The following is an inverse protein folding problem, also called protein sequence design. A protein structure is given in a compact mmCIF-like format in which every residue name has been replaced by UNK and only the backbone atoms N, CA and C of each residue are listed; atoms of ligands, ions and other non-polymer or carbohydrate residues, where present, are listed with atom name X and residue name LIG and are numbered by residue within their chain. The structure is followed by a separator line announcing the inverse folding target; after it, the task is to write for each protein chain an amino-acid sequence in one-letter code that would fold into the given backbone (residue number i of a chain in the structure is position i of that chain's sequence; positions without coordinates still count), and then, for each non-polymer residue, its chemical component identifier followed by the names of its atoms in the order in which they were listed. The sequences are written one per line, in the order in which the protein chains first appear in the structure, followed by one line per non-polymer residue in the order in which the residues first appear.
data_IF_689816314025
#
_entry.id   IF_689816314025
#
_cell.length_a   1.000
_cell.length_b   1.000
_cell.length_c   1.000
_cell.angle_alpha   90.00
_cell.angle_beta   90.00
_cell.angle_gamma   90.00
#
_symmetry.space_group_name_H-M   'P 1'
#
loop_
_entity.id
_entity.type
_entity.pdbx_description
1 polymer ?
#
# COMPACT_ATOMS: atom_id res chain seq x y z
N UNK A 1 -12.79 -8.84 5.45
CA UNK A 1 -12.07 -9.22 3.87
C UNK A 1 -11.70 -8.39 2.64
N UNK A 2 -13.03 -7.91 1.93
CA UNK A 2 -12.89 -6.97 0.67
C UNK A 2 -12.19 -5.88 1.34
N UNK A 3 -12.26 -5.13 1.89
CA UNK A 3 -11.87 -3.99 2.53
C UNK A 3 -10.00 -4.23 2.54
N UNK A 4 -9.81 -5.01 3.00
CA UNK A 4 -8.25 -5.35 3.36
C UNK A 4 -7.74 -6.01 2.15
N UNK A 5 -8.54 -6.42 1.31
CA UNK A 5 -7.94 -7.12 -0.07
C UNK A 5 -7.88 -5.82 -1.05
N UNK A 6 -8.56 -5.06 -1.23
CA UNK A 6 -9.23 -3.44 -2.02
C UNK A 6 -7.86 -2.83 -1.29
N UNK A 7 -7.71 -2.79 -0.44
CA UNK A 7 -6.46 -1.93 0.26
C UNK A 7 -5.05 -2.13 -0.24
N UNK A 8 -4.93 -3.55 -1.01
CA UNK A 8 -3.57 -4.19 -1.73
C UNK A 8 -3.18 -3.20 -3.20
N UNK A 9 -4.42 -3.10 -3.36
CA UNK A 9 -4.57 -3.11 -4.67
C UNK A 9 -3.35 -1.65 -5.27
N UNK A 10 -3.52 -0.43 -4.39
CA UNK A 10 -2.64 0.65 -5.11
C UNK A 10 -2.14 1.39 -3.94
N UNK A 11 -0.80 1.88 -4.40
CA UNK A 11 0.05 2.81 -3.54
C UNK A 11 -0.73 3.41 -2.23
N UNK A 12 -1.89 4.00 -2.34
CA UNK A 12 -2.73 4.53 -1.50
C UNK A 12 -3.90 3.40 -1.66
N UNK A 13 -3.68 2.87 -0.22
CA UNK A 13 -4.83 2.09 -0.13
C UNK A 13 -4.46 1.16 1.56
N UNK A 14 -3.42 0.61 2.10
CA UNK A 14 -3.41 0.87 3.35
C UNK A 14 -1.59 0.37 3.88
N UNK A 15 -1.11 1.16 4.54
CA UNK A 15 0.22 1.45 5.63
C UNK A 15 1.39 0.48 4.91
N UNK A 16 1.16 -0.65 4.71
CA UNK A 16 2.30 -1.37 4.18
C UNK A 16 2.71 -1.49 2.73
N UNK A 17 1.73 -0.79 1.91
CA UNK A 17 2.11 -0.50 0.62
C UNK A 17 2.95 0.62 0.74
N UNK A 18 2.75 1.78 0.84
CA UNK A 18 3.66 2.92 1.43
C UNK A 18 4.83 2.72 2.16
N UNK A 19 5.20 2.01 2.88
CA UNK A 19 6.35 1.44 3.74
C UNK A 19 7.15 0.92 2.67
N UNK A 20 6.38 -0.26 1.86
CA UNK A 20 7.12 -1.15 1.03
C UNK A 20 7.99 -0.27 -0.36
N UNK A 21 6.44 0.50 -0.61
CA UNK A 21 7.21 1.31 -1.78
C UNK A 21 8.18 2.43 -1.65
N UNK A 22 8.32 3.12 -0.46
CA UNK A 22 8.95 3.59 -0.02
C UNK A 22 10.81 3.15 0.32
N UNK A 23 10.34 1.70 0.31
CA UNK A 23 11.84 1.50 0.59
C UNK A 23 12.91 0.66 -0.24
N UNK A 24 12.06 0.23 -1.26
CA UNK A 24 12.24 -0.56 -2.90
C UNK A 24 12.04 1.13 -3.67
N UNK A 25 11.74 1.84 -3.65
CA UNK A 25 11.83 2.99 -4.49
C UNK A 25 10.35 3.09 -5.58
N UNK A 26 9.56 2.16 -5.54
CA UNK A 26 8.31 2.13 -6.13
C UNK A 26 7.34 3.17 -6.32
N UNK A 27 7.30 3.68 -7.46
CA UNK A 27 6.11 4.67 -7.62
C UNK A 27 4.65 4.18 -7.91
N UNK A 28 3.86 4.86 -8.01
CA UNK A 28 2.30 4.68 -7.97
C UNK A 28 1.63 4.00 -9.19
N UNK A 29 2.24 3.70 -10.27
CA UNK A 29 1.94 2.39 -11.09
C UNK A 29 2.60 1.39 -11.17
N UNK A 30 3.66 1.46 -10.78
CA UNK A 30 4.78 -0.05 -10.41
C UNK A 30 3.94 -1.12 -9.50
N UNK A 31 3.42 -0.25 -8.19
CA UNK A 31 2.71 -0.85 -7.24
C UNK A 31 1.45 -1.31 -8.03
N UNK A 32 0.61 -0.50 -8.77
CA UNK A 32 -0.85 -0.73 -8.99
C UNK A 32 -0.71 -2.14 -9.99
N UNK A 33 0.63 -2.02 -10.55
CA UNK A 33 1.19 -3.44 -11.78
C UNK A 33 1.15 -4.71 -10.81
N UNK A 34 1.74 -4.78 -9.32
CA UNK A 34 1.59 -5.78 -8.77
C UNK A 34 0.56 -5.86 -7.45
N UNK A 35 0.19 -4.83 -6.74
CA UNK A 35 -1.28 -4.80 -6.11
C UNK A 35 -2.75 -5.36 -6.57
N UNK A 36 -3.34 -4.43 -8.05
CA UNK A 36 -3.88 -4.60 -8.58
C UNK A 36 -4.44 -6.34 -8.80
N UNK A 37 -3.95 -6.72 -9.81
CA UNK A 37 -3.64 -8.16 -10.71
C UNK A 37 -4.06 -9.13 -9.14
N UNK A 38 -3.23 -9.28 -7.83
CA UNK A 38 -3.52 -10.20 -6.79
C UNK A 38 -4.71 -9.26 -6.04
N UNK A 39 -5.29 -8.23 -6.17
CA UNK A 39 -6.49 -7.90 -5.11
C UNK A 39 -7.49 -8.44 -5.83
N UNK A 40 -7.83 -8.69 -7.68
CA UNK A 40 -8.86 -8.75 -8.66
C UNK A 40 -8.54 -10.42 -8.47
N UNK A 41 -7.59 -10.83 -8.16
CA UNK A 41 -7.41 -12.61 -7.63
C UNK A 41 -8.07 -13.34 -6.78
N UNK A 42 -7.76 -12.42 -5.08
CA UNK A 42 -8.20 -12.80 -4.11
C UNK A 42 -9.57 -12.28 -3.84
N UNK A 43 -10.19 -11.57 -4.09
CA UNK A 43 -11.14 -11.42 -3.90
C UNK A 43 -12.17 -11.98 -4.34
N UNK A 44 -12.39 -12.83 -5.95
CA UNK A 44 -13.46 -13.87 -5.73
C UNK A 44 -13.17 -15.23 -5.15
N UNK A 45 -11.85 -15.24 -5.13
CA UNK A 45 -11.32 -16.61 -3.86
C UNK A 45 -11.79 -16.16 -2.70
N UNK A 46 -11.47 -15.20 -1.82
CA UNK A 46 -12.44 -15.19 -0.77
C UNK A 46 -13.79 -14.99 -0.43
N UNK A 47 -14.35 -14.26 -1.50
CA UNK A 47 -15.93 -14.24 -1.77
C UNK A 47 -16.22 -16.29 -1.87
N UNK A 48 -15.55 -17.10 -2.68
CA UNK A 48 -16.14 -18.22 -3.02
C UNK A 48 -15.78 -18.68 -1.43
N UNK A 49 -14.73 -18.87 -1.02
CA UNK A 49 -14.55 -19.24 0.43
C UNK A 49 -15.13 -18.99 1.66
N UNK A 50 -15.41 -17.90 1.70
CA UNK A 50 -16.73 -17.63 2.97
C UNK A 50 -18.10 -18.03 2.47
N UNK A 51 -18.33 -18.01 1.39
CA UNK A 51 -19.91 -18.17 0.64
C UNK A 51 -20.41 -20.00 0.57
N UNK A 52 -19.02 -20.23 0.23
CA UNK A 52 -18.78 -22.03 0.61
C UNK A 52 -18.80 -22.47 1.85
N UNK A 53 -18.38 -21.97 3.05
CA UNK A 53 -17.81 -22.04 4.47
C UNK A 53 -19.42 -21.58 5.40
N UNK A 54 -19.61 -20.60 5.16
CA UNK A 54 -20.88 -19.81 5.52
C UNK A 54 -22.18 -20.00 4.98
N UNK A 55 -22.25 -20.28 3.91
CA UNK A 55 -23.87 -20.30 3.06
C UNK A 55 -24.84 -19.57 3.95
N UNK A 56 -24.38 -18.02 3.56
CA UNK A 56 -24.92 -16.94 3.73
C UNK A 56 -26.88 -17.25 2.99
N UNK A 57 -27.60 -16.67 4.10
CA UNK A 57 -29.02 -17.20 3.35
C UNK A 57 -29.43 -15.54 2.38
N UNK A 58 -29.97 -15.99 1.66
CA UNK A 58 -29.82 -15.06 -0.21
C UNK A 58 -31.70 -14.58 0.31
N UNK A 59 -32.02 -14.83 1.52
CA UNK A 59 -33.64 -15.43 0.58
C UNK A 59 -33.85 -13.29 1.38
N UNK A 60 -33.48 -12.99 2.36
CA UNK A 60 -34.03 -11.62 2.90
C UNK A 60 -33.89 -10.57 1.99
N UNK A 61 -34.86 -10.05 1.76
CA UNK A 61 -35.29 -8.91 0.99
C UNK A 61 -35.11 -7.39 2.04
N UNK A 62 -33.86 -6.41 1.33
CA UNK A 62 -33.86 -5.48 1.73
C UNK A 62 -34.84 -4.46 1.55
N UNK A 63 -35.57 -4.03 2.37
CA UNK A 63 -36.48 -2.48 2.17
C UNK A 63 -35.18 -1.16 2.05
N UNK A 64 -35.18 -0.19 1.12
CA UNK A 64 -34.59 0.39 0.37
C UNK A 64 -34.45 1.67 1.21
N UNK A 65 -34.58 1.80 2.80
CA UNK A 65 -34.97 3.11 3.46
C UNK A 65 -33.82 4.01 3.13
N UNK A 66 -33.59 4.80 1.89
CA UNK A 66 -32.37 5.45 2.17
C UNK A 66 -32.96 6.99 1.56
N UNK A 67 -32.59 7.72 1.64
CA UNK A 67 -33.18 8.59 0.74
C UNK A 67 -32.03 8.67 -0.87
N UNK A 68 -32.59 9.40 -1.78
CA UNK A 68 -31.33 9.30 -2.93
C UNK A 68 -29.78 10.11 -2.86
N UNK A 69 -28.86 10.03 -3.18
CA UNK A 69 -28.13 10.44 -2.71
C UNK A 69 -27.94 11.86 -3.67
N UNK A 70 -28.14 13.03 -3.48
CA UNK A 70 -28.31 14.32 -4.36
C UNK A 70 -26.34 14.63 -4.50
N UNK A 71 -25.93 15.01 -5.75
CA UNK A 71 -24.99 15.10 -6.33
C UNK A 71 -25.20 16.86 -6.37
N UNK A 72 -23.99 17.36 -5.11
CA UNK A 72 -23.86 18.60 -4.61
C UNK A 72 -22.80 19.27 -5.87
N UNK A 73 -22.74 20.29 -6.40
CA UNK A 73 -21.04 21.02 -7.03
C UNK A 73 -19.97 20.68 -6.10
N UNK A 74 -20.14 20.55 -4.65
CA UNK A 74 -18.83 20.31 -3.99
C UNK A 74 -18.67 18.11 -3.94
N UNK A 75 -19.44 17.60 -4.54
CA UNK A 75 -19.27 15.96 -4.75
C UNK A 75 -18.77 16.34 -5.99
N UNK A 76 -19.27 16.23 -7.30
CA UNK A 76 -18.67 16.42 -8.65
C UNK A 76 -16.88 17.28 -8.49
N UNK A 77 -17.02 18.25 -8.26
CA UNK A 77 -15.88 18.76 -7.88
C UNK A 77 -14.50 17.76 -7.20
N UNK A 78 -14.74 17.34 -6.48
CA UNK A 78 -13.90 16.63 -5.52
C UNK A 78 -14.16 14.84 -6.21
N UNK A 79 -14.86 14.82 -7.19
CA UNK A 79 -14.84 13.76 -8.19
C UNK A 79 -13.81 13.51 -9.03
N UNK A 80 -14.00 15.32 -9.73
CA UNK A 80 -13.03 15.50 -10.79
C UNK A 80 -11.30 15.35 -10.43
N UNK A 81 -11.40 15.98 -9.07
CA UNK A 81 -10.00 16.61 -8.64
C UNK A 81 -9.15 14.73 -7.85
N UNK A 82 -10.38 13.79 -8.09
CA UNK A 82 -9.58 12.59 -7.33
C UNK A 82 -9.41 11.74 -8.76
N UNK A 83 -10.35 11.81 -10.26
CA UNK A 83 -10.22 11.28 -10.91
C UNK A 83 -9.11 11.95 -12.09
N UNK A 84 -8.70 13.80 -11.81
CA UNK A 84 -7.67 13.93 -12.37
C UNK A 84 -6.13 13.51 -11.61
N UNK A 85 -6.37 13.20 -10.38
CA UNK A 85 -5.42 12.56 -9.42
C UNK A 85 -4.56 11.43 -10.01
N UNK A 86 -5.59 10.30 -10.03
CA UNK A 86 -6.00 8.88 -10.73
C UNK A 86 -5.24 8.99 -11.68
N UNK A 87 -5.41 9.87 -12.67
CA UNK A 87 -5.20 10.04 -14.40
C UNK A 87 -3.72 9.86 -14.14
N UNK A 88 -3.15 11.04 -13.30
CA UNK A 88 -2.02 11.80 -13.00
C UNK A 88 -1.16 10.67 -12.46
N UNK A 89 -1.59 10.19 -11.87
CA UNK A 89 -0.33 8.57 -10.99
C UNK A 89 -0.52 7.75 -12.16
N UNK A 90 -1.48 6.99 -13.01
CA UNK A 90 -1.57 5.90 -14.03
C UNK A 90 -0.59 6.50 -14.70
N UNK A 91 -0.63 7.82 -15.25
CA UNK A 91 0.16 8.57 -16.39
C UNK A 91 1.54 9.20 -15.81
N UNK A 92 2.00 8.61 -14.85
CA UNK A 92 3.07 9.71 -14.24
C UNK A 92 3.90 9.62 -14.72
N UNK A 93 4.63 8.34 -15.50
CA UNK A 93 5.91 8.01 -15.90
C UNK A 93 5.98 8.94 -17.29
N UNK A 94 5.31 8.77 -18.06
CA UNK A 94 4.99 9.24 -19.65
C UNK A 94 4.94 10.85 -19.70
N UNK A 95 4.26 11.41 -18.45
CA UNK A 95 3.40 12.73 -18.09
C UNK A 95 4.99 13.51 -17.47
N UNK A 96 5.68 13.01 -16.87
CA UNK A 96 6.53 13.30 -16.00
C UNK A 96 8.01 13.51 -16.84
N UNK A 97 8.20 12.42 -17.80
CA UNK A 97 9.27 12.43 -19.09
C UNK A 97 9.10 13.95 -19.91
N UNK A 98 7.74 14.64 -20.07
CA UNK A 98 7.27 15.32 -20.99
C UNK A 98 7.33 16.53 -20.50
N UNK A 99 7.54 16.61 -19.29
CA UNK A 99 7.60 17.64 -18.42
C UNK A 99 9.10 18.13 -17.41
N UNK A 100 10.18 17.40 -18.14
CA UNK A 100 11.35 17.57 -17.91
C UNK A 100 12.10 16.65 -16.54
N UNK A 101 11.13 15.46 -16.52
CA UNK A 101 11.83 14.28 -15.23
C UNK A 101 11.64 15.19 -14.10
N UNK A 102 11.01 15.01 -13.49
CA UNK A 102 11.19 15.73 -11.67
C UNK A 102 11.30 14.08 -11.53
N UNK A 103 11.88 14.14 -9.63
CA UNK A 103 12.77 12.97 -9.27
C UNK A 103 11.44 12.48 -8.43
N UNK A 104 10.64 13.14 -7.81
CA UNK A 104 9.42 12.67 -7.23
C UNK A 104 7.59 12.92 -7.87
N UNK A 105 7.62 12.72 -8.94
CA UNK A 105 6.30 12.99 -9.41
C UNK A 105 5.18 12.68 -8.73
N UNK A 106 5.12 11.56 -8.47
CA UNK A 106 3.71 10.83 -7.63
C UNK A 106 3.48 12.03 -6.48
N UNK A 107 4.51 12.11 -5.64
CA UNK A 107 4.54 12.88 -4.29
C UNK A 107 3.87 14.53 -4.60
N UNK A 108 4.75 15.05 -5.80
CA UNK A 108 3.91 16.71 -6.33
C UNK A 108 2.45 16.17 -6.73
N UNK A 109 1.74 15.27 -7.72
CA UNK A 109 0.69 15.23 -7.68
C UNK A 109 -0.05 15.41 -6.53
N UNK A 110 0.12 14.11 -5.09
CA UNK A 110 -0.62 14.04 -4.13
C UNK A 110 -0.60 15.33 -3.21
N UNK A 111 0.37 16.40 -3.49
CA UNK A 111 0.45 17.77 -2.87
C UNK A 111 -0.31 18.54 -3.62
N UNK A 112 -0.39 18.26 -4.76
CA UNK A 112 -1.49 19.63 -6.35
C UNK A 112 -2.62 19.05 -5.73
N UNK A 113 -3.15 17.77 -5.56
CA UNK A 113 -4.55 17.33 -5.21
C UNK A 113 -5.12 17.92 -4.07
N UNK A 114 -4.42 18.23 -2.66
CA UNK A 114 -4.58 18.50 -1.15
C UNK A 114 -4.45 20.34 -1.31
N UNK A 115 -3.66 20.70 -2.53
CA UNK A 115 -3.50 22.34 -2.74
C UNK A 115 -5.29 22.95 -3.49
N UNK A 116 -5.97 21.91 -4.62
CA UNK A 116 -6.74 21.53 -5.59
C UNK A 116 -7.78 21.47 -4.81
N UNK A 117 -7.58 20.35 -3.39
CA UNK A 117 -8.94 20.26 -2.69
C UNK A 117 -9.21 21.42 -1.82
N UNK A 118 -8.17 22.43 -1.16
CA UNK A 118 -8.22 23.41 -0.52
C UNK A 118 -8.61 24.59 -0.95
N UNK A 119 -8.59 24.83 -2.59
CA UNK A 119 -8.59 25.98 -3.40
C UNK A 119 -9.75 25.82 -3.74
N UNK A 120 -10.32 24.90 -3.85
CA UNK A 120 -11.79 24.75 -4.17
C UNK A 120 -13.06 24.55 -3.09
N UNK A 121 -12.20 24.91 -2.18
CA UNK A 121 -12.80 24.73 -0.78
C UNK A 121 -14.15 23.58 -0.30
N UNK A 122 -13.40 22.01 -1.25
CA UNK A 122 -14.35 21.25 -1.51
C UNK A 122 -14.09 20.41 -0.04
N UNK A 123 -13.30 20.82 0.98
CA UNK A 123 -12.38 19.69 1.79
C UNK A 123 -11.81 21.15 2.99
N UNK A 124 -12.37 21.60 4.07
CA UNK A 124 -11.15 21.86 4.93
C UNK A 124 -10.42 21.22 5.18
N UNK A 125 -9.35 22.15 5.51
CA UNK A 125 -8.19 21.38 6.53
C UNK A 125 -8.17 20.71 7.38
N UNK A 126 -9.19 21.26 8.90
CA UNK A 126 -9.67 20.72 9.77
C UNK A 126 -10.02 19.26 9.61
N UNK A 127 -10.55 18.74 8.27
CA UNK A 127 -11.03 17.61 8.16
C UNK A 127 -10.02 16.65 7.59
N UNK A 128 -8.75 17.14 6.84
CA UNK A 128 -7.89 16.63 6.46
C UNK A 128 -6.94 15.89 7.47
N UNK A 129 -6.74 17.29 8.92
CA UNK A 129 -6.10 16.97 9.58
C UNK A 129 -6.72 15.75 11.14
N UNK A 130 -7.72 15.67 10.90
CA UNK A 130 -9.05 14.77 11.55
C UNK A 130 -8.50 13.16 11.20
N UNK A 131 -8.54 13.56 9.55
CA UNK A 131 -8.52 11.97 8.90
C UNK A 131 -7.33 11.76 8.51
N UNK A 132 -6.70 12.53 8.94
CA UNK A 132 -4.60 11.84 8.55
C UNK A 132 -4.84 10.95 9.82
N UNK A 133 -4.28 10.04 9.89
CA UNK A 133 -3.33 8.88 10.48
C UNK A 133 -1.81 9.56 10.72
N UNK A 134 -1.45 10.47 11.50
CA UNK A 134 0.12 11.07 11.62
C UNK A 134 0.53 10.43 12.33
N UNK A 135 0.07 9.42 13.05
CA UNK A 135 0.95 8.18 13.57
C UNK A 135 1.67 7.25 12.55
N UNK A 136 0.98 6.69 11.89
CA UNK A 136 1.09 5.98 10.42
C UNK A 136 2.39 6.93 9.46
N UNK A 137 2.24 7.76 9.68
CA UNK A 137 3.45 8.54 8.88
C UNK A 137 4.78 8.57 9.85
N UNK A 138 4.61 8.77 11.04
CA UNK A 138 5.53 9.08 11.51
C UNK A 138 6.34 7.42 11.71
N UNK A 139 5.68 6.51 11.46
CA UNK A 139 6.20 5.18 11.70
C UNK A 139 6.92 4.86 10.49
N UNK A 140 6.20 5.19 9.33
CA UNK A 140 7.51 4.98 7.95
C UNK A 140 8.75 6.10 7.99
N UNK A 141 8.43 7.31 8.42
CA UNK A 141 9.73 7.74 9.08
C UNK A 141 11.06 6.94 9.61
N UNK A 142 10.31 6.43 10.89
CA UNK A 142 10.74 5.17 12.08
C UNK A 142 11.59 3.97 11.06
N UNK A 143 10.34 3.41 10.40
CA UNK A 143 11.07 2.34 9.34
C UNK A 143 12.25 2.61 8.44
N UNK A 144 12.44 3.95 7.47
CA UNK A 144 13.04 3.98 7.26
C UNK A 144 14.38 4.52 7.77
N UNK A 145 14.43 4.85 8.98
CA UNK A 145 15.70 4.76 9.80
C UNK A 145 16.19 3.43 10.34
N UNK A 146 15.25 2.98 11.02
CA UNK A 146 15.58 1.75 10.98
C UNK A 146 16.20 0.62 9.96
N UNK A 147 15.85 0.82 8.95
CA UNK A 147 16.67 0.38 7.47
C UNK A 147 17.81 0.93 7.72
N UNK A 148 17.97 2.45 7.57
CA UNK A 148 19.57 3.23 7.32
C UNK A 148 20.05 2.69 8.60
N UNK A 149 19.85 2.22 9.73
CA UNK A 149 20.36 2.04 10.85
C UNK A 149 20.86 0.67 10.86
N UNK A 150 20.34 -0.27 10.54
CA UNK A 150 20.67 -1.72 9.69
C UNK A 150 21.72 -2.00 8.97
N UNK A 151 21.63 -0.86 7.58
CA UNK A 151 22.62 -0.89 6.49
C UNK A 151 24.01 -0.04 7.50
N UNK A 152 24.32 0.62 7.84
CA UNK A 152 24.92 1.56 8.68
C UNK A 152 26.24 0.65 9.73
N UNK A 153 25.14 0.41 10.25
CA UNK A 153 25.97 -1.05 11.62
C UNK A 153 26.08 -2.29 10.83
N UNK A 154 25.77 -2.70 9.77
CA UNK A 154 26.21 -3.66 9.22
C UNK A 154 25.78 -4.68 9.53
N UNK A 155 24.10 -4.68 10.20
CA UNK A 155 23.33 -5.74 10.66
C UNK A 155 22.59 -6.57 9.74
N UNK A 156 22.36 -5.92 7.99
CA UNK A 156 21.83 -6.69 7.62
C UNK A 156 22.52 -7.39 6.67
N UNK A 157 24.25 -7.17 6.94
CA UNK A 157 25.40 -7.90 6.73
C UNK A 157 25.02 -9.57 7.24
N UNK A 158 25.41 -8.94 8.18
CA UNK A 158 25.01 -9.93 9.70
C UNK A 158 24.01 -11.39 9.68
N UNK A 159 22.89 -10.93 9.24
CA UNK A 159 21.52 -11.54 8.98
C UNK A 159 21.50 -12.60 8.07
N UNK A 160 22.05 -11.35 6.56
CA UNK A 160 22.23 -12.26 5.21
C UNK A 160 23.11 -13.60 5.46
N UNK A 161 24.16 -13.24 6.73
CA UNK A 161 25.31 -14.44 6.13
C UNK A 161 24.85 -15.41 7.25
N UNK A 162 24.25 -15.23 8.21
CA UNK A 162 23.75 -15.97 9.47
C UNK A 162 22.42 -16.63 8.57
N UNK A 163 21.84 -16.23 7.08
CA UNK A 163 20.26 -17.41 6.92
C UNK A 163 21.12 -18.25 4.85
N UNK A 164 22.13 -17.09 4.70
CA UNK A 164 22.94 -17.57 3.45
C UNK A 164 22.87 -19.56 3.19
N UNK A 165 23.09 -19.98 4.30
CA UNK A 165 23.59 -21.41 4.14
C UNK A 165 22.24 -22.28 4.47
N UNK A 166 21.46 -21.60 4.60
CA UNK A 166 19.75 -21.94 5.09
C UNK A 166 19.27 -21.95 3.50
N UNK A 167 19.52 -20.54 2.99
CA UNK A 167 18.92 -19.70 1.60
C UNK A 167 19.43 -20.61 0.77
N UNK A 168 20.42 -20.95 0.72
CA UNK A 168 21.09 -21.72 -0.59
C UNK A 168 20.87 -23.02 -0.78
N UNK A 169 20.62 -23.79 0.14
CA UNK A 169 19.75 -24.84 0.60
C UNK A 169 18.58 -25.41 0.23
N UNK A 170 17.88 -24.40 0.56
CA UNK A 170 16.16 -24.33 0.29
C UNK A 170 15.57 -24.04 -0.84
N UNK A 171 16.78 -22.85 -1.70
CA UNK A 171 16.05 -22.20 -3.09
C UNK A 171 14.92 -21.36 -3.27
N UNK A 172 15.18 -20.54 -3.69
CA UNK A 172 14.65 -19.21 -3.94
C UNK A 172 13.33 -18.86 -3.63
N UNK A 173 12.73 -20.18 -4.29
CA UNK A 173 10.77 -20.42 -4.41
C UNK A 173 10.69 -20.44 -2.70
N UNK A 174 11.29 -21.86 -2.21
CA UNK A 174 10.61 -21.91 -0.59
C UNK A 174 11.47 -20.85 0.25
N UNK A 175 12.34 -20.51 0.53
CA UNK A 175 12.22 -18.76 0.73
C UNK A 175 11.59 -17.81 0.61
N UNK A 176 10.95 -17.51 0.03
CA UNK A 176 9.58 -16.59 -0.20
C UNK A 176 8.70 -17.10 0.00
N UNK A 177 8.09 -18.61 -0.03
CA UNK A 177 7.17 -19.27 0.72
C UNK A 177 7.15 -19.49 2.00
N UNK A 178 8.03 -18.98 2.66
CA UNK A 178 8.81 -19.26 4.24
C UNK A 178 8.31 -17.62 4.85
N UNK A 179 8.85 -16.85 4.37
CA UNK A 179 8.94 -15.77 4.65
C UNK A 179 7.49 -15.08 4.37
N UNK A 180 6.42 -15.44 3.32
CA UNK A 180 5.02 -15.29 3.26
C UNK A 180 4.51 -15.56 4.29
N UNK A 181 4.88 -17.13 4.29
CA UNK A 181 3.78 -18.19 5.45
C UNK A 181 4.28 -17.40 6.87
N UNK A 182 5.24 -17.15 7.34
CA UNK A 182 5.63 -16.03 8.28
C UNK A 182 5.23 -14.96 8.73
N UNK A 183 5.21 -13.96 7.26
CA UNK A 183 4.34 -12.56 7.59
C UNK A 183 2.91 -13.20 7.73
N UNK A 184 2.28 -14.01 6.78
CA UNK A 184 0.54 -14.16 6.94
C UNK A 184 0.43 -14.43 8.64
N UNK A 185 1.11 -15.24 8.70
CA UNK A 185 0.98 -15.79 10.04
C UNK A 185 1.20 -14.94 11.37
N UNK A 186 2.17 -14.20 11.07
CA UNK A 186 2.83 -12.98 12.29
C UNK A 186 1.33 -12.03 11.99
N UNK A 187 1.06 -11.26 11.09
CA UNK A 187 -0.28 -10.60 10.98
C UNK A 187 -1.13 -10.86 11.48
N UNK A 188 -2.00 -11.91 12.07
CA UNK A 188 -2.91 -12.73 13.05
C UNK A 188 -2.69 -12.07 14.58
N UNK A 189 -1.27 -12.10 14.17
CA UNK A 189 -0.86 -11.51 15.75
C UNK A 189 -0.65 -10.12 15.86
N UNK A 190 -0.43 -9.22 15.12
CA UNK A 190 0.07 -7.76 15.25
C UNK A 190 -0.12 -7.00 13.76
N UNK A 191 -0.33 -5.92 14.51
CA UNK A 191 -1.07 -4.99 13.53
C UNK A 191 -0.40 -4.91 11.91
N UNK A 192 -0.57 -4.98 11.19
CA UNK A 192 -0.73 -5.10 9.35
C UNK A 192 0.90 -4.20 9.41
N UNK A 193 0.83 -2.56 10.17
CA UNK A 193 1.25 -1.52 9.85
C UNK A 193 2.71 -1.39 10.24
N UNK A 194 2.97 -2.71 11.72
CA UNK A 194 3.46 -2.52 12.76
C UNK A 194 4.19 -3.61 11.93
N UNK A 195 3.35 -4.81 12.03
CA UNK A 195 4.47 -6.01 10.81
C UNK A 195 5.25 -5.52 9.69
N UNK A 196 4.84 -4.52 8.94
CA UNK A 196 5.70 -4.19 7.75
C UNK A 196 6.81 -3.12 7.98
N UNK A 197 6.25 -2.74 8.60
CA UNK A 197 7.38 -1.38 9.26
C UNK A 197 9.09 -2.06 9.80
N UNK A 198 8.53 -3.24 10.38
CA UNK A 198 9.37 -4.07 11.30
C UNK A 198 9.97 -4.85 9.69
N UNK A 199 9.45 -5.99 9.15
CA UNK A 199 9.94 -6.91 8.33
C UNK A 199 10.09 -6.41 7.12
N UNK A 200 9.96 -5.66 6.53
CA UNK A 200 10.22 -5.03 5.39
C UNK A 200 11.38 -4.17 5.26
N UNK A 201 11.88 -3.32 6.01
CA UNK A 201 13.58 -2.88 6.28
C UNK A 201 14.66 -4.27 6.68
N UNK A 202 14.15 -5.10 7.08
CA UNK A 202 14.92 -6.32 7.66
C UNK A 202 15.05 -6.95 6.03
N UNK A 203 13.62 -7.47 5.29
CA UNK A 203 13.97 -8.26 4.14
C UNK A 203 14.78 -7.35 3.30
N UNK A 204 14.17 -6.09 3.32
CA UNK A 204 15.04 -5.43 1.68
C UNK A 204 16.60 -5.13 2.08
N UNK A 205 16.97 -5.23 2.92
CA UNK A 205 18.38 -4.81 3.87
C UNK A 205 19.56 -5.68 3.29
N UNK A 206 18.37 -7.19 3.81
CA UNK A 206 19.09 -8.32 3.33
C UNK A 206 19.32 -8.89 2.23
N UNK A 207 18.00 -8.59 1.24
CA UNK A 207 17.84 -8.68 0.07
C UNK A 207 19.72 -8.22 -0.67
N UNK A 208 19.41 -6.66 -0.50
CA UNK A 208 20.71 -5.95 -1.01
C UNK A 208 21.95 -6.43 -0.86
N UNK A 209 21.87 -7.33 0.58
CA UNK A 209 23.52 -7.47 1.05
C UNK A 209 23.57 -9.17 0.19
N UNK A 210 22.64 -9.90 -0.11
CA UNK A 210 22.91 -11.08 -0.90
C UNK A 210 23.00 -10.93 -2.22
N UNK A 211 22.63 -9.85 -3.00
CA UNK A 211 22.72 -9.40 -4.16
C UNK A 211 21.24 -10.40 -5.11
N UNK A 212 20.39 -10.40 -4.62
CA UNK A 212 19.08 -10.80 -5.37
C UNK A 212 18.49 -9.98 -5.58
#
# INVERSE_FOLDING_TARGET
YSASIGGIATLVGSPPNAIAAAEVGLNFTEWMKLGLPISLILMPIAILVLYTMTKPDLSHKFELDHKPVEWTNGKMVTLAIFLLTVTLWIFSKPINTMLGGFAKFDTLVAIGAILLLGASRAVEWKDIEKTTDWGVLILFGGGICLSNVLKATGTSVFLAHSLTGFLEQAGVLLTILSVVAFVVFFTEFASNTASAALVVPVCATMDEAIGL
#
